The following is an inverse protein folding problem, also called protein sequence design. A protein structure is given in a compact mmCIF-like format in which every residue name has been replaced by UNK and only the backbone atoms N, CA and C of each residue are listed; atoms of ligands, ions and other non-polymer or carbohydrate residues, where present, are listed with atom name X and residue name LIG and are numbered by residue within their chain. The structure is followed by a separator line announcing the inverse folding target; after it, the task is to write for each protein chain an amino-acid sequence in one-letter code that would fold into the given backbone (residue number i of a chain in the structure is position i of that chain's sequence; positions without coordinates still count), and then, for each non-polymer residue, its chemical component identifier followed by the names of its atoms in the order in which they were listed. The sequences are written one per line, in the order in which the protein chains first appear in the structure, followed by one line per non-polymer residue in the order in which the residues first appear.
data_IF_942696272300
#
_entry.id   IF_942696272300
#
_cell.length_a   1.000
_cell.length_b   1.000
_cell.length_c   1.000
_cell.angle_alpha   90.00
_cell.angle_beta   90.00
_cell.angle_gamma   90.00
#
_symmetry.space_group_name_H-M   'P 1'
#
loop_
_entity.id
_entity.type
_entity.pdbx_description
1 polymer ?
#
# COMPACT_ATOMS: atom_id res chain seq x y z
N UNK A 1 19.19 -5.10 5.27
CA UNK A 1 18.23 -5.93 6.03
C UNK A 1 17.55 -7.15 4.21
N UNK A 2 18.72 -7.98 4.47
CA UNK A 2 18.07 -8.55 3.45
C UNK A 2 17.97 -10.10 2.87
N UNK A 3 16.93 -10.29 4.30
CA UNK A 3 16.04 -11.82 4.04
C UNK A 3 14.29 -11.39 5.23
N UNK A 4 13.36 -11.24 4.51
CA UNK A 4 11.80 -11.10 5.22
C UNK A 4 12.09 -12.66 5.53
N UNK A 5 12.66 -12.91 7.01
CA UNK A 5 12.33 -14.19 7.36
C UNK A 5 10.96 -15.50 7.19
N UNK A 6 10.14 -14.35 7.04
CA UNK A 6 8.56 -15.08 6.91
C UNK A 6 7.90 -14.96 5.32
N UNK A 7 8.76 -14.90 4.04
CA UNK A 7 8.48 -14.77 3.24
C UNK A 7 8.75 -16.23 2.58
N UNK A 8 7.38 -16.77 2.18
CA UNK A 8 7.63 -18.75 1.66
C UNK A 8 8.29 -18.54 0.08
N UNK A 9 8.82 -19.00 -0.15
CA UNK A 9 8.98 -19.01 -1.33
C UNK A 9 8.24 -19.40 -2.14
N UNK A 10 7.17 -20.13 -2.77
CA UNK A 10 6.48 -20.15 -3.63
C UNK A 10 5.28 -18.81 -3.55
N UNK A 11 5.28 -18.58 -5.04
CA UNK A 11 4.22 -17.54 -4.96
C UNK A 11 4.34 -16.68 -6.34
N UNK A 12 3.68 -15.50 -6.49
CA UNK A 12 3.87 -14.88 -8.19
C UNK A 12 4.60 -13.44 -7.86
N UNK A 13 5.75 -13.92 -8.39
CA UNK A 13 6.42 -12.49 -9.21
C UNK A 13 5.43 -11.60 -10.35
N UNK A 14 4.74 -10.24 -10.40
CA UNK A 14 4.94 -9.74 -10.69
C UNK A 14 4.88 -7.82 -11.06
N UNK A 15 4.93 -7.42 -11.66
CA UNK A 15 4.94 -6.04 -12.10
C UNK A 15 3.67 -5.13 -11.10
N UNK A 16 4.17 -4.66 -10.29
CA UNK A 16 3.17 -3.94 -9.22
C UNK A 16 2.15 -2.98 -9.97
N UNK A 17 0.63 -2.59 -9.82
CA UNK A 17 -0.01 -1.71 -10.78
C UNK A 17 -0.23 -0.64 -10.77
N UNK A 18 0.21 0.13 -9.26
CA UNK A 18 0.74 1.42 -8.63
C UNK A 18 1.76 1.63 -8.06
N UNK A 19 1.93 2.83 -7.55
CA UNK A 19 3.16 3.46 -6.50
C UNK A 19 1.97 4.18 -6.12
N UNK A 20 2.55 4.17 -4.13
CA UNK A 20 1.80 5.29 -3.57
C UNK A 20 2.57 5.86 -3.01
N UNK A 21 2.67 7.42 -2.66
CA UNK A 21 3.60 8.00 -1.82
C UNK A 21 2.50 8.95 -0.80
N UNK A 22 3.35 8.72 0.38
CA UNK A 22 2.34 9.22 1.53
C UNK A 22 3.16 10.74 1.54
N UNK A 23 1.54 11.44 2.28
CA UNK A 23 2.21 12.57 2.18
C UNK A 23 1.20 13.51 3.96
N UNK A 24 1.65 14.52 4.60
CA UNK A 24 0.51 14.97 5.51
C UNK A 24 -0.22 16.34 5.34
N UNK A 25 -0.47 16.41 5.26
CA UNK A 25 -1.38 18.05 5.77
C UNK A 25 -1.75 18.26 6.71
N UNK A 26 -1.19 19.26 7.71
CA UNK A 26 -1.13 19.67 9.08
C UNK A 26 -1.38 21.39 8.63
N UNK A 27 -2.22 21.55 9.89
CA UNK A 27 -2.23 23.46 10.39
C UNK A 27 -1.97 23.35 11.76
N UNK A 28 -1.48 24.43 12.30
CA UNK A 28 -1.06 24.70 13.39
C UNK A 28 -2.16 26.16 14.31
N UNK A 29 -3.14 26.12 13.27
CA UNK A 29 -3.85 27.36 13.94
C UNK A 29 -4.67 26.96 14.78
N UNK A 30 -4.96 27.96 15.79
CA UNK A 30 -5.22 27.73 17.50
C UNK A 30 -6.77 27.39 17.64
N UNK A 31 -7.34 28.56 16.82
CA UNK A 31 -9.13 27.73 16.57
C UNK A 31 -9.14 26.63 16.07
N UNK A 32 -9.46 25.93 16.61
CA UNK A 32 -10.13 24.48 16.28
C UNK A 32 -10.67 23.97 14.88
N UNK A 33 -11.86 24.99 14.46
CA UNK A 33 -12.59 25.07 13.52
C UNK A 33 -12.26 25.63 12.04
N UNK A 34 -11.48 26.57 12.31
CA UNK A 34 -10.18 27.09 11.63
C UNK A 34 -9.03 26.13 11.18
N UNK A 35 -8.53 25.63 11.52
CA UNK A 35 -7.43 24.66 11.67
C UNK A 35 -8.05 23.79 10.57
N UNK A 36 -9.55 22.62 11.30
CA UNK A 36 -9.86 21.79 11.11
C UNK A 36 -10.60 22.14 8.79
N UNK A 37 -10.52 23.52 8.95
CA UNK A 37 -11.27 24.15 7.59
C UNK A 37 -10.14 24.16 6.84
N UNK A 38 -8.97 24.60 6.95
CA UNK A 38 -7.59 24.77 6.34
C UNK A 38 -7.45 23.25 6.01
N UNK A 39 -7.04 22.36 6.92
CA UNK A 39 -6.85 21.23 6.48
C UNK A 39 -7.68 20.44 5.13
N UNK A 40 -8.84 20.59 5.53
CA UNK A 40 -10.03 20.10 4.58
C UNK A 40 -10.18 21.02 3.29
N UNK A 41 -10.04 22.16 3.25
CA UNK A 41 -9.51 22.89 1.94
C UNK A 41 -8.13 22.72 1.30
N UNK A 42 -6.86 22.44 1.68
CA UNK A 42 -6.22 21.57 1.20
C UNK A 42 -6.31 20.81 0.78
N UNK A 43 -6.84 19.43 1.67
CA UNK A 43 -6.76 18.44 1.19
C UNK A 43 -8.54 18.35 -0.29
N UNK A 44 -9.21 18.88 -0.33
CA UNK A 44 -10.14 19.41 -1.72
C UNK A 44 -9.57 19.82 -2.64
N UNK A 45 -8.75 20.42 -2.19
CA UNK A 45 -7.84 20.78 -3.41
C UNK A 45 -6.64 20.04 -4.20
N UNK A 46 -5.93 19.13 -3.32
CA UNK A 46 -5.40 17.76 -3.79
C UNK A 46 -6.02 17.24 -4.57
N UNK A 47 -7.77 16.89 -3.99
CA UNK A 47 -8.60 15.78 -5.09
C UNK A 47 -8.88 15.92 -6.11
N UNK A 48 -8.97 17.75 -6.33
CA UNK A 48 -9.34 17.74 -7.64
C UNK A 48 -7.72 18.27 -8.32
N UNK A 49 -6.38 18.66 -7.94
CA UNK A 49 -5.43 18.54 -8.59
C UNK A 49 -4.70 17.14 -9.13
N UNK A 50 -4.91 16.27 -8.10
CA UNK A 50 -4.99 14.70 -8.43
C UNK A 50 -5.83 14.08 -9.79
N UNK A 51 -6.87 14.36 -9.48
CA UNK A 51 -8.17 14.09 -10.74
C UNK A 51 -7.45 14.73 -12.32
N UNK A 52 -7.20 15.81 -12.32
CA UNK A 52 -6.16 16.46 -13.36
C UNK A 52 -5.25 16.10 -13.91
N UNK A 53 -4.31 15.27 -12.75
CA UNK A 53 -2.95 14.87 -13.05
C UNK A 53 -3.10 13.53 -13.28
N UNK A 54 -4.29 12.45 -13.56
CA UNK A 54 -4.68 11.20 -13.62
C UNK A 54 -3.78 10.72 -12.28
N UNK A 55 -4.02 11.05 -10.68
CA UNK A 55 -3.59 10.92 -9.96
C UNK A 55 -4.88 10.14 -8.76
N UNK A 56 -4.91 9.31 -7.75
CA UNK A 56 -5.87 9.40 -6.97
C UNK A 56 -5.29 9.73 -5.21
N UNK A 57 -6.14 9.82 -4.58
CA UNK A 57 -5.83 10.19 -3.13
C UNK A 57 -6.53 9.20 -3.01
N UNK A 58 -6.01 8.16 -1.63
CA UNK A 58 -6.16 7.21 -1.11
C UNK A 58 -5.72 7.54 0.72
N UNK A 59 -6.24 6.62 1.62
CA UNK A 59 -6.31 6.62 2.93
C UNK A 59 -6.19 5.14 3.34
N UNK A 60 -5.90 4.88 4.48
CA UNK A 60 -5.70 3.67 4.99
C UNK A 60 -4.14 2.58 5.07
N UNK A 61 -4.07 2.46 6.75
CA UNK A 61 -3.13 1.16 6.52
C UNK A 61 -3.00 -0.32 6.08
N UNK A 62 -4.29 -0.81 6.41
CA UNK A 62 -4.09 -2.09 5.95
C UNK A 62 -4.76 -2.87 4.74
N UNK A 63 -6.16 -1.75 4.16
CA UNK A 63 -6.39 -1.57 3.47
C UNK A 63 -6.77 -0.15 2.93
N UNK A 64 -6.23 0.08 1.49
CA UNK A 64 -6.21 1.37 0.84
C UNK A 64 -7.75 1.39 0.46
N UNK A 65 -8.54 2.91 0.88
CA UNK A 65 -9.09 3.24 0.32
C UNK A 65 -9.64 4.80 -0.40
N UNK A 66 -10.21 4.92 -2.26
CA UNK A 66 -10.05 5.74 -2.41
C UNK A 66 -10.73 7.28 -1.49
N UNK A 67 -9.99 8.26 -1.45
CA UNK A 67 -10.51 9.51 -0.79
C UNK A 67 -11.51 10.39 -2.02
N UNK A 68 -12.77 10.76 -2.02
CA UNK A 68 -13.43 10.94 -2.53
C UNK A 68 -14.04 12.65 -2.07
N UNK A 69 -15.12 13.38 -2.82
CA UNK A 69 -15.26 14.83 -2.29
C UNK A 69 -16.60 14.44 -1.26
N UNK A 70 -17.37 12.69 -1.20
CA UNK A 70 -17.97 12.93 -0.23
C UNK A 70 -17.50 12.50 1.13
N UNK A 71 -16.27 11.89 1.16
CA UNK A 71 -15.51 11.11 2.48
C UNK A 71 -14.99 11.86 2.80
N UNK A 72 -13.80 12.57 2.12
CA UNK A 72 -12.80 13.46 2.36
C UNK A 72 -12.77 14.09 4.28
N UNK A 73 -13.79 14.67 4.38
CA UNK A 73 -14.10 14.96 5.77
C UNK A 73 -14.46 14.42 6.78
N UNK A 74 -14.44 12.78 6.76
CA UNK A 74 -14.79 11.82 7.72
C UNK A 74 -13.30 11.25 7.74
N UNK A 75 -12.75 11.70 7.38
CA UNK A 75 -10.84 11.39 7.27
C UNK A 75 -10.44 11.52 9.00
N UNK A 76 -9.92 11.27 9.75
CA UNK A 76 -9.36 11.63 11.06
C UNK A 76 -8.32 12.82 10.95
N UNK A 77 -8.40 13.70 11.86
CA UNK A 77 -7.96 14.86 12.14
C UNK A 77 -7.10 14.25 13.09
N UNK A 78 -5.57 13.57 13.02
CA UNK A 78 -5.18 13.32 14.61
C UNK A 78 -3.88 14.65 14.79
N UNK A 79 -3.42 13.96 16.38
CA UNK A 79 -2.84 15.00 16.89
C UNK A 79 -1.72 15.30 16.62
N UNK A 80 -0.65 16.41 16.24
CA UNK A 80 0.50 16.51 15.55
C UNK A 80 1.30 17.21 16.69
N UNK A 81 1.92 16.38 17.84
CA UNK A 81 2.79 17.09 18.54
C UNK A 81 2.92 18.10 19.95
N UNK A 82 1.43 19.40 19.34
CA UNK A 82 1.21 20.61 19.77
C UNK A 82 -0.51 20.09 20.18
N UNK A 83 -0.86 21.15 20.93
CA UNK A 83 -2.51 21.06 21.21
C UNK A 83 -3.29 21.85 20.07
N UNK A 84 -2.54 22.74 19.53
CA UNK A 84 -3.01 23.88 18.42
C UNK A 84 -2.62 23.33 17.00
N UNK A 85 -2.20 21.94 16.89
CA UNK A 85 -1.61 21.41 15.52
C UNK A 85 -1.99 19.99 15.75
N UNK A 86 -3.17 20.18 14.46
CA UNK A 86 -4.21 18.59 13.56
C UNK A 86 -2.98 18.56 12.40
N UNK A 87 -3.21 17.30 12.47
CA UNK A 87 -2.98 16.59 10.85
C UNK A 87 -3.58 15.55 10.10
N UNK A 88 -3.75 15.37 9.33
CA UNK A 88 -4.82 14.34 8.04
C UNK A 88 -3.22 13.61 7.21
N UNK A 89 -3.01 12.36 7.75
CA UNK A 89 -2.15 11.74 6.64
C UNK A 89 -3.01 10.56 5.41
N UNK A 90 -2.55 11.03 4.41
CA UNK A 90 -3.07 10.16 3.10
C UNK A 90 -1.76 9.88 1.99
N UNK A 91 -1.91 9.09 1.11
CA UNK A 91 -1.42 8.79 -0.07
C UNK A 91 -1.60 9.44 -1.84
N UNK A 92 -0.97 9.53 -2.49
CA UNK A 92 -0.90 10.67 -3.51
C UNK A 92 -0.50 8.88 -4.45
N UNK A 93 -1.73 8.22 -5.03
CA UNK A 93 -1.58 6.79 -5.63
C UNK A 93 -1.46 6.90 -7.55
N UNK A 94 -0.42 6.74 -8.09
CA UNK A 94 0.06 7.03 -9.58
C UNK A 94 -0.08 5.41 -9.96
N UNK A 95 -0.60 4.95 -11.57
CA UNK A 95 -0.27 3.85 -11.92
C UNK A 95 1.67 4.00 -12.21
N UNK A 96 1.81 2.35 -12.33
CA UNK A 96 3.24 2.49 -12.35
C UNK A 96 3.59 2.33 -14.02
N UNK A 97 3.79 3.42 -14.43
CA UNK A 97 4.44 3.54 -15.92
C UNK A 97 6.08 3.85 -15.88
N UNK A 98 6.73 2.68 -16.61
CA UNK A 98 8.59 3.15 -17.05
C UNK A 98 9.09 2.88 -15.70
N UNK A 99 9.65 3.52 -15.27
CA UNK A 99 10.62 3.20 -13.74
C UNK A 99 10.02 3.77 -12.52
N UNK A 100 9.80 3.23 -10.96
CA UNK A 100 9.87 3.31 -9.82
C UNK A 100 9.98 4.84 -9.59
N UNK A 101 11.05 5.08 -10.20
CA UNK A 101 12.25 6.34 -10.16
C UNK A 101 11.06 7.38 -10.50
N UNK A 102 11.04 7.41 -12.12
CA UNK A 102 10.05 8.09 -12.59
C UNK A 102 8.58 8.65 -11.98
N UNK A 103 7.85 7.61 -11.73
CA UNK A 103 6.55 7.62 -11.09
C UNK A 103 6.74 8.25 -9.41
N UNK A 104 7.54 7.79 -8.63
CA UNK A 104 7.97 8.81 -7.11
C UNK A 104 8.60 10.50 -7.72
N UNK A 105 9.13 11.06 -8.91
CA UNK A 105 9.31 12.40 -9.23
C UNK A 105 8.42 13.00 -9.59
N UNK A 106 7.20 12.05 -10.53
CA UNK A 106 5.62 12.93 -11.04
C UNK A 106 4.94 13.01 -9.70
N UNK A 107 4.95 11.87 -8.48
CA UNK A 107 4.26 11.87 -6.98
C UNK A 107 4.95 13.06 -6.30
N UNK A 108 5.64 13.07 -6.15
CA UNK A 108 6.70 14.14 -5.62
C UNK A 108 6.47 15.89 -6.20
N UNK A 109 6.72 15.74 -7.44
CA UNK A 109 5.95 16.84 -8.30
C UNK A 109 4.67 16.89 -7.67
N UNK A 110 3.62 16.42 -7.89
CA UNK A 110 2.12 16.64 -7.59
C UNK A 110 2.12 17.22 -6.21
N UNK A 111 3.07 16.56 -4.88
CA UNK A 111 2.49 16.78 -3.65
C UNK A 111 3.15 18.53 -3.54
N UNK A 112 4.09 18.69 -3.82
CA UNK A 112 4.85 19.87 -4.03
C UNK A 112 4.32 21.32 -4.78
N UNK A 113 3.42 20.31 -5.66
CA UNK A 113 2.56 21.72 -5.95
C UNK A 113 1.16 21.87 -5.33
N UNK A 114 0.81 21.06 -4.06
CA UNK A 114 -0.89 21.52 -3.57
C UNK A 114 -0.10 22.71 -3.25
N UNK A 115 -1.24 23.37 -3.30
CA UNK A 115 -1.83 25.34 -3.05
C UNK A 115 -1.67 25.19 -0.81
N UNK A 116 -1.49 25.75 -0.32
CA UNK A 116 -1.51 26.04 0.93
C UNK A 116 -2.56 27.06 1.15
N UNK A 117 -3.19 26.71 2.07
CA UNK A 117 -4.36 27.62 2.72
C UNK A 117 -4.36 28.24 4.54
N UNK A 118 -4.05 29.03 4.39
CA UNK A 118 -3.78 30.10 5.83
C UNK A 118 -2.34 29.69 6.71
N UNK A 119 -2.58 28.92 7.44
CA UNK A 119 -1.44 28.13 8.12
C UNK A 119 -0.97 26.54 7.89
N UNK A 120 -1.68 26.14 6.83
CA UNK A 120 -2.18 24.72 7.06
C UNK A 120 -0.54 24.35 5.85
N UNK A 121 0.29 23.38 5.39
CA UNK A 121 1.44 23.27 5.39
C UNK A 121 1.11 21.51 4.83
N UNK A 122 1.93 21.30 3.73
CA UNK A 122 2.12 19.90 3.13
C UNK A 122 3.45 19.17 3.45
N UNK A 123 4.00 18.10 3.65
CA UNK A 123 5.00 17.58 3.76
C UNK A 123 4.85 15.83 3.29
N UNK A 124 5.83 15.50 2.43
CA UNK A 124 5.50 14.44 1.83
C UNK A 124 6.52 13.34 2.75
N UNK A 125 5.94 12.43 2.84
CA UNK A 125 6.67 11.06 3.67
C UNK A 125 7.43 10.23 2.71
N UNK A 126 8.85 10.09 2.80
CA UNK A 126 9.70 9.31 2.41
C UNK A 126 9.63 9.01 0.61
N UNK A 127 10.20 7.57 0.26
CA UNK A 127 9.93 7.44 -1.19
C UNK A 127 8.55 6.59 -1.25
N UNK A 128 8.68 5.59 -2.56
CA UNK A 128 6.99 5.38 -2.87
C UNK A 128 6.77 4.04 -2.34
N UNK A 129 6.08 3.24 -1.86
CA UNK A 129 5.10 1.99 -1.41
C UNK A 129 4.77 1.04 -3.00
N UNK A 130 5.04 0.65 -3.61
CA UNK A 130 4.71 -0.36 -5.16
C UNK A 130 3.25 -1.45 -3.66
N UNK A 131 2.17 -1.25 -4.58
CA UNK A 131 1.03 -1.59 -4.43
C UNK A 131 0.31 -2.93 -5.77
N UNK A 132 -0.65 -3.59 -5.20
CA UNK A 132 -1.55 -4.75 -6.13
C UNK A 132 -2.61 -4.12 -5.71
N UNK A 133 -3.35 -3.92 -7.16
CA UNK A 133 -5.20 -3.95 -7.47
C UNK A 133 -5.35 -5.31 -6.74
N UNK A 134 -6.24 -5.57 -5.83
CA UNK A 134 -7.34 -7.10 -5.41
C UNK A 134 -6.27 -7.88 -5.43
N UNK A 135 -5.22 -8.07 -5.08
CA UNK A 135 -4.57 -8.71 -4.72
C UNK A 135 -4.99 -10.41 -4.54
N UNK A 136 -6.14 -10.38 -3.82
CA UNK A 136 -7.02 -11.72 -3.47
C UNK A 136 -7.24 -12.42 -4.65
N UNK A 137 -7.48 -11.51 -5.80
CA UNK A 137 -7.59 -12.16 -7.45
C UNK A 137 -6.46 -13.38 -7.91
N UNK A 138 -5.61 -13.06 -7.06
CA UNK A 138 -4.43 -13.98 -7.08
C UNK A 138 -4.46 -15.05 -6.38
N UNK A 139 -5.45 -15.43 -5.62
CA UNK A 139 -5.40 -16.87 -4.39
C UNK A 139 -5.11 -18.34 -5.25
N UNK A 140 -5.92 -18.41 -6.07
CA UNK A 140 -6.20 -19.51 -6.61
C UNK A 140 -5.00 -20.20 -7.64
N UNK A 141 -3.96 -19.09 -8.37
CA UNK A 141 -2.97 -19.63 -8.58
C UNK A 141 -1.61 -19.91 -7.78
N UNK A 142 -1.88 -18.63 -6.85
CA UNK A 142 -0.93 -19.44 -5.66
C UNK A 142 -1.06 -19.81 -4.59
N UNK A 143 -2.30 -21.00 -5.20
CA UNK A 143 -2.25 -21.99 -4.36
C UNK A 143 -2.42 -23.04 -4.94
N UNK A 144 -2.51 -23.04 -6.25
CA UNK A 144 -2.25 -23.45 -7.50
C UNK A 144 -0.84 -24.16 -7.23
N UNK A 145 -0.16 -23.29 -7.57
CA UNK A 145 1.82 -23.19 -7.05
C UNK A 145 2.09 -23.93 -6.21
N UNK A 146 1.38 -23.75 -4.67
CA UNK A 146 2.50 -24.30 -3.69
C UNK A 146 1.67 -25.65 -3.49
N UNK A 147 0.53 -25.84 -3.92
CA UNK A 147 0.02 -27.63 -4.25
C UNK A 147 1.21 -28.15 -4.78
N UNK A 148 1.22 -28.18 -5.73
CA UNK A 148 2.44 -28.75 -7.01
C UNK A 148 3.55 -28.43 -6.03
N UNK A 149 3.98 -27.73 -5.51
CA UNK A 149 5.63 -27.83 -5.12
C UNK A 149 5.49 -28.73 -3.60
N UNK A 150 4.70 -28.92 -3.03
CA UNK A 150 4.88 -29.60 -2.32
C UNK A 150 4.15 -30.93 -2.20
N UNK A 151 3.51 -31.53 -3.05
CA UNK A 151 3.34 -32.26 -4.13
C UNK A 151 5.06 -33.09 -4.33
N UNK A 152 5.33 -32.06 -5.16
CA UNK A 152 6.79 -32.83 -5.69
C UNK A 152 7.56 -32.77 -4.62
N UNK A 153 7.96 -31.62 -3.68
CA UNK A 153 8.63 -31.98 -2.28
C UNK A 153 8.46 -33.55 -1.43
N UNK A 154 6.96 -33.74 -1.54
CA UNK A 154 6.39 -34.89 -0.80
C UNK A 154 7.10 -36.32 -1.37
N UNK A 155 6.71 -36.14 -3.07
CA UNK A 155 7.24 -37.57 -4.18
C UNK A 155 9.25 -37.67 -3.65
N UNK A 156 9.97 -36.87 -3.13
CA UNK A 156 11.12 -37.28 -3.15
C UNK A 156 11.53 -37.85 -1.86
N UNK A 157 10.64 -37.90 -1.57
CA UNK A 157 10.99 -38.98 0.29
C UNK A 157 9.89 -39.93 -0.12
N UNK A 158 9.31 -40.65 -1.17
CA UNK A 158 8.50 -41.76 -1.60
C UNK A 158 7.04 -41.63 -1.28
N UNK A 159 6.41 -42.65 -2.05
CA UNK A 159 5.24 -42.97 -2.27
C UNK A 159 4.39 -42.82 -0.97
N UNK A 160 4.65 -43.65 0.16
CA UNK A 160 4.22 -43.43 1.65
C UNK A 160 4.35 -42.01 2.35
N UNK A 161 5.15 -40.85 1.50
CA UNK A 161 5.08 -39.67 2.19
C UNK A 161 3.85 -38.96 1.18
N UNK A 162 3.07 -37.76 2.75
CA UNK A 162 2.22 -36.65 1.99
C UNK A 162 3.03 -35.59 2.40
N UNK A 163 1.78 -34.48 2.23
CA UNK A 163 2.10 -33.21 3.08
C UNK A 163 1.14 -32.40 3.92
N UNK A 164 1.27 -31.99 4.83
CA UNK A 164 0.53 -31.16 5.73
C UNK A 164 0.33 -30.05 5.32
N UNK A 165 -0.63 -29.59 5.32
CA UNK A 165 -0.49 -27.88 4.74
C UNK A 165 -1.14 -26.79 6.03
N UNK A 166 -0.83 -26.16 6.30
CA UNK A 166 -1.13 -25.19 7.02
C UNK A 166 -0.99 -23.37 6.46
N UNK A 167 -1.96 -22.07 6.77
CA UNK A 167 -2.25 -21.14 6.85
C UNK A 167 -2.88 -20.53 5.25
N UNK A 168 -2.79 -21.44 4.56
CA UNK A 168 -3.48 -21.54 3.19
C UNK A 168 -4.67 -20.88 2.75
N UNK A 169 -5.22 -20.92 3.92
CA UNK A 169 -6.99 -20.13 4.22
C UNK A 169 -6.69 -18.35 4.11
N UNK A 170 -5.40 -17.92 4.66
CA UNK A 170 -4.96 -16.65 4.62
C UNK A 170 -5.02 -15.86 3.58
N UNK A 171 -4.77 -14.30 3.61
CA UNK A 171 -5.13 -13.40 2.34
C UNK A 171 -3.86 -13.47 1.85
N UNK A 172 -4.22 -12.86 1.12
CA UNK A 172 -2.94 -12.68 -0.85
C UNK A 172 -1.97 -11.14 0.20
N UNK A 173 -1.13 -11.95 0.67
CA UNK A 173 0.06 -10.87 1.19
C UNK A 173 0.80 -10.22 -0.25
N UNK A 174 1.56 -9.19 -0.37
CA UNK A 174 2.88 -9.13 -1.58
C UNK A 174 4.09 -8.33 -0.52
N UNK A 175 5.22 -8.91 -0.98
CA UNK A 175 6.54 -7.93 -1.22
C UNK A 175 6.82 -7.10 -1.95
N UNK A 176 7.98 -5.99 -2.04
CA UNK A 176 8.89 -5.35 -3.11
C UNK A 176 9.91 -6.51 -3.45
N UNK A 177 10.28 -6.69 -4.26
CA UNK A 177 11.40 -7.79 -4.96
C UNK A 177 12.24 -6.91 -5.91
N UNK A 178 11.40 -5.86 -6.78
CA UNK A 178 12.87 -5.25 -7.22
C UNK A 178 12.27 -3.34 -7.19
N UNK A 179 12.59 -2.52 -8.18
CA UNK A 179 12.03 -1.32 -8.34
C UNK A 179 10.92 -1.19 -8.54
N UNK A 180 10.10 -2.35 -9.71
CA UNK A 180 9.00 -2.69 -10.24
C UNK A 180 7.73 -3.24 -10.14
N UNK A 181 8.80 -4.55 -8.95
CA UNK A 181 7.83 -5.98 -9.53
C UNK A 181 7.91 -6.34 -7.87
N UNK A 182 6.62 -6.70 -7.64
CA UNK A 182 6.00 -7.53 -6.28
C UNK A 182 6.24 -8.78 -6.45
N UNK A 183 6.40 -9.49 -5.28
CA UNK A 183 5.36 -10.79 -5.42
C UNK A 183 5.15 -11.33 -4.23
N UNK A 184 3.85 -11.59 -4.77
CA UNK A 184 2.32 -12.04 -4.33
C UNK A 184 2.70 -13.61 -3.19
N UNK A 185 2.26 -13.80 -2.55
CA UNK A 185 2.13 -14.88 -1.80
C UNK A 185 0.92 -15.36 -0.68
N UNK A 186 0.93 -16.31 -0.52
CA UNK A 186 0.19 -16.53 0.87
C UNK A 186 1.01 -17.19 2.10
N UNK A 187 0.77 -16.51 3.22
CA UNK A 187 1.91 -17.34 4.03
C UNK A 187 1.21 -18.59 4.58
N UNK A 188 2.13 -19.38 4.20
CA UNK A 188 2.14 -20.97 4.56
C UNK A 188 2.77 -21.37 5.10
N UNK A 189 2.82 -22.51 5.63
CA UNK A 189 3.88 -23.38 6.00
C UNK A 189 3.24 -25.12 5.55
N UNK A 190 4.30 -25.84 5.79
CA UNK A 190 3.97 -27.65 5.17
C UNK A 190 4.96 -28.87 5.85
N UNK A 191 4.29 -29.42 6.47
CA UNK A 191 5.61 -30.43 6.49
C UNK A 191 5.69 -31.67 5.40
N UNK A 192 6.40 -32.22 5.49
CA UNK A 192 6.46 -33.66 5.04
C UNK A 192 5.95 -34.92 6.20
N UNK A 193 4.85 -35.53 5.78
CA UNK A 193 4.46 -36.61 6.96
C UNK A 193 3.95 -37.68 6.44
N UNK A 194 4.39 -39.00 6.99
CA UNK A 194 4.03 -40.42 6.54
C UNK A 194 2.05 -40.15 6.06
N UNK A 195 1.79 -41.08 5.16
CA UNK A 195 0.50 -41.07 5.11
C UNK A 195 -0.70 -41.79 6.30
#
# INVERSE_FOLDING_TARGET
RFYQQDRPFVGLRRRADSAVMWFTISSDTRDEPTRRQEIHTVLLGALDRAAAAGFEIVSGNSQLQTVTRENYKSLPIEWAGRVDTGKVQVMARAKLTGSAQETQGRLQAFVWSLKKTGRATVETGGGISLTVINPDQYREAIIGLVAQDARRTAALFGPEFTFNLSGIDGQVAWSQVSSTDVFLYIPYRYSIVPK
#
